data_IF_047190041203
#
_entry.id   IF_047190041203
#
_cell.length_a   1.000
_cell.length_b   1.000
_cell.length_c   1.000
_cell.angle_alpha   90.00
_cell.angle_beta   90.00
_cell.angle_gamma   90.00
#
_symmetry.space_group_name_H-M   'P 1'
#
loop_
_entity.id
_entity.type
_entity.pdbx_description
1 polymer ?
#
# COMPACT_ATOMS: atom_id res chain seq x y z
N UNK A 1 -10.68 14.21 8.63
CA UNK A 1 -10.41 14.06 7.82
C UNK A 1 -10.94 13.66 6.73
N UNK A 2 -11.32 13.94 5.70
CA UNK A 2 -12.08 12.85 5.12
C UNK A 2 -11.01 11.53 4.80
N UNK A 3 -11.40 10.69 4.17
CA UNK A 3 -10.65 8.83 3.80
C UNK A 3 -10.85 9.01 2.04
N UNK A 4 -9.53 8.91 1.87
CA UNK A 4 -9.12 8.59 0.51
C UNK A 4 -9.32 6.41 0.49
N UNK A 5 -10.05 6.21 0.14
CA UNK A 5 -10.37 4.44 0.12
C UNK A 5 -10.12 4.18 -1.42
N UNK A 6 -9.36 3.20 -1.13
CA UNK A 6 -9.06 2.79 -2.71
C UNK A 6 -8.94 1.03 -2.52
N UNK A 7 -9.33 0.20 -3.57
CA UNK A 7 -9.60 -0.61 -3.93
C UNK A 7 -8.85 -1.45 -5.12
N UNK A 8 -7.48 -2.39 -4.86
CA UNK A 8 -6.90 -3.16 -6.17
C UNK A 8 -7.14 -4.32 -6.59
N UNK A 9 -7.14 -4.72 -7.37
CA UNK A 9 -7.26 -6.34 -7.75
C UNK A 9 -5.42 -6.74 -8.32
N UNK A 10 -5.26 -7.42 -7.23
CA UNK A 10 -4.06 -8.35 -7.46
C UNK A 10 -4.04 -10.03 -7.97
N UNK A 11 -3.02 -10.17 -9.03
CA UNK A 11 -2.98 -11.34 -9.46
C UNK A 11 -1.71 -11.97 -9.78
N UNK A 12 -1.35 -13.26 -9.28
CA UNK A 12 0.17 -13.76 -9.66
C UNK A 12 -0.03 -14.71 -10.83
N UNK A 13 0.43 -13.88 -11.96
CA UNK A 13 0.31 -14.08 -13.35
C UNK A 13 1.53 -15.20 -13.57
N UNK A 14 2.29 -15.42 -12.32
CA UNK A 14 3.96 -15.70 -12.40
C UNK A 14 3.63 -17.62 -12.42
N UNK A 15 4.56 -18.21 -12.06
CA UNK A 15 4.91 -19.77 -12.28
C UNK A 15 4.96 -20.14 -10.35
N UNK A 16 5.62 -19.20 -9.60
CA UNK A 16 6.44 -19.54 -8.31
C UNK A 16 5.13 -18.40 -7.40
N UNK A 17 5.30 -18.49 -5.75
CA UNK A 17 4.81 -18.21 -5.15
C UNK A 17 5.66 -16.54 -4.97
N UNK A 18 4.51 -15.45 -4.28
CA UNK A 18 5.21 -14.42 -4.56
C UNK A 18 4.79 -13.98 -2.58
N UNK A 19 6.08 -13.54 -2.21
CA UNK A 19 6.00 -13.23 -0.88
C UNK A 19 5.53 -12.14 -0.25
N UNK A 20 4.65 -11.75 0.83
CA UNK A 20 4.44 -10.84 0.97
C UNK A 20 4.41 -10.17 2.57
N UNK A 21 3.68 -9.33 2.61
CA UNK A 21 4.25 -8.81 4.08
C UNK A 21 3.06 -7.67 4.49
N UNK A 22 2.83 -7.79 5.79
CA UNK A 22 1.62 -6.41 6.21
C UNK A 22 2.29 -5.43 6.30
N UNK A 23 1.65 -3.86 6.73
CA UNK A 23 0.11 -3.96 7.01
C UNK A 23 -0.72 -4.93 5.83
N UNK A 24 -1.74 -5.30 6.47
CA UNK A 24 -2.79 -6.27 5.72
C UNK A 24 -3.71 -5.46 5.29
N UNK A 25 -4.24 -5.59 4.03
CA UNK A 25 -5.65 -4.97 3.68
C UNK A 25 -6.48 -4.51 4.80
N UNK A 26 -7.20 -3.84 4.84
CA UNK A 26 -8.08 -2.68 5.11
C UNK A 26 -7.39 -1.95 6.36
N UNK A 27 -6.19 -2.14 6.53
CA UNK A 27 -5.59 -1.57 7.32
C UNK A 27 -5.49 0.24 6.60
N UNK A 28 -5.73 1.27 8.05
CA UNK A 28 -6.36 2.81 7.78
C UNK A 28 -5.04 3.57 8.03
N UNK A 29 -4.77 4.08 7.26
CA UNK A 29 -3.07 5.05 7.80
C UNK A 29 -3.71 6.40 8.38
N UNK A 30 -3.26 6.82 9.00
CA UNK A 30 -3.59 8.82 8.85
C UNK A 30 -2.27 9.82 8.25
N UNK A 31 -2.41 10.49 8.01
CA UNK A 31 -1.91 10.69 6.54
C UNK A 31 -0.02 10.96 6.72
N UNK A 32 0.11 11.23 8.25
CA UNK A 32 1.45 11.34 8.42
C UNK A 32 2.08 10.13 8.97
N UNK A 33 1.20 9.06 8.51
CA UNK A 33 2.02 7.62 8.96
C UNK A 33 2.37 6.87 7.61
N UNK A 34 3.28 6.12 8.11
CA UNK A 34 3.80 5.32 6.92
C UNK A 34 3.95 3.35 7.23
N UNK A 35 4.22 3.04 6.55
CA UNK A 35 3.95 1.58 6.77
C UNK A 35 5.23 0.74 7.98
N UNK A 36 6.50 1.45 7.87
CA UNK A 36 7.36 1.67 9.03
C UNK A 36 7.07 1.92 10.65
N UNK A 37 5.73 3.12 10.61
CA UNK A 37 5.23 3.87 11.59
C UNK A 37 4.77 2.92 12.49
N UNK A 38 4.05 2.03 12.04
CA UNK A 38 3.18 0.59 12.05
C UNK A 38 3.67 -0.33 12.75
N UNK A 39 4.84 -0.16 12.41
CA UNK A 39 6.05 -1.13 12.98
C UNK A 39 6.21 -2.12 11.64
N UNK A 40 5.40 -2.14 10.17
CA UNK A 40 5.62 -3.27 9.40
C UNK A 40 7.06 -2.31 8.21
N UNK A 41 8.20 -3.02 8.98
CA UNK A 41 9.25 -2.55 8.22
C UNK A 41 9.56 -2.68 7.50
N UNK A 42 10.59 -2.80 6.31
CA UNK A 42 10.74 -3.42 5.12
C UNK A 42 11.49 -5.00 5.40
N UNK A 43 10.59 -5.77 4.20
CA UNK A 43 11.48 -6.83 4.43
C UNK A 43 11.70 -7.06 3.16
N UNK A 44 12.97 -7.36 3.05
CA UNK A 44 13.84 -7.80 1.62
C UNK A 44 13.46 -8.62 0.41
N UNK A 45 13.09 -8.26 -0.51
CA UNK A 45 12.15 -9.59 -1.25
C UNK A 45 10.81 -9.53 -1.19
N UNK A 46 9.77 -8.92 -0.42
CA UNK A 46 8.76 -9.30 0.09
C UNK A 46 7.97 -7.82 -0.85
N UNK A 47 6.88 -8.39 -1.45
CA UNK A 47 6.03 -7.41 -2.09
C UNK A 47 5.03 -6.61 -1.95
N UNK A 48 4.67 -5.41 -2.29
CA UNK A 48 3.56 -4.48 -1.64
C UNK A 48 2.98 -3.96 -2.19
N UNK A 49 1.89 -3.68 -1.98
CA UNK A 49 0.82 -2.70 -2.45
C UNK A 49 1.31 -1.44 -2.18
N UNK A 50 1.57 0.12 -3.05
CA UNK A 50 1.36 1.30 -2.39
C UNK A 50 0.60 2.51 -2.66
N UNK A 51 0.33 3.40 -1.79
CA UNK A 51 -0.73 4.40 -2.59
C UNK A 51 0.63 5.58 -2.61
N UNK A 52 0.29 6.30 -3.41
CA UNK A 52 1.30 7.61 -3.86
C UNK A 52 0.51 8.86 -4.17
N UNK A 53 0.51 10.12 -3.54
CA UNK A 53 0.35 11.10 -3.75
C UNK A 53 1.19 12.54 -4.07
N UNK A 54 0.66 13.11 -4.83
CA UNK A 54 1.84 14.17 -5.28
C UNK A 54 2.48 15.14 -3.87
N UNK A 55 1.50 14.99 -2.57
CA UNK A 55 1.93 16.14 -1.62
C UNK A 55 2.42 14.79 -0.37
N UNK A 56 2.97 13.37 -1.12
CA UNK A 56 3.18 12.34 0.21
C UNK A 56 4.89 12.57 0.18
N UNK A 57 5.02 12.48 1.72
CA UNK A 57 6.53 13.03 2.36
C UNK A 57 7.41 11.71 1.88
N UNK A 58 7.23 10.70 1.00
CA UNK A 58 8.36 9.98 0.57
C UNK A 58 7.34 8.69 -0.55
N UNK A 59 8.16 8.45 -0.94
CA UNK A 59 7.38 6.96 -2.22
C UNK A 59 6.92 6.10 -1.30
N UNK A 60 5.41 6.14 -1.97
CA UNK A 60 4.87 5.44 -1.71
C UNK A 60 4.66 5.07 -0.34
N UNK A 61 4.13 6.02 1.36
CA UNK A 61 4.25 6.02 2.25
C UNK A 61 3.77 4.96 2.99
N UNK A 62 1.83 4.47 2.37
CA UNK A 62 1.09 4.23 2.24
C UNK A 62 1.19 2.62 2.17
N UNK A 63 1.55 1.67 2.80
CA UNK A 63 1.58 0.29 1.62
C UNK A 63 0.80 -1.03 2.61
N UNK A 64 0.78 -1.84 1.41
CA UNK A 64 -0.16 -2.74 2.40
C UNK A 64 0.14 -4.55 1.27
N UNK A 65 -0.08 -5.67 2.25
CA UNK A 65 0.55 -6.76 1.41
C UNK A 65 -0.64 -7.19 0.41
N UNK A 66 -0.33 -7.82 -0.34
CA UNK A 66 -0.99 -8.22 -1.73
C UNK A 66 -2.48 -8.73 -1.45
N UNK A 67 -2.76 -9.53 -0.77
CA UNK A 67 -4.09 -9.81 0.04
C UNK A 67 -4.23 -10.31 1.23
N UNK A 68 -5.70 -10.61 1.78
CA UNK A 68 -5.75 -10.30 3.24
C UNK A 68 -5.06 -12.00 3.72
N UNK A 69 -4.61 -11.93 5.01
CA UNK A 69 -3.78 -12.89 5.59
C UNK A 69 -4.67 -14.28 5.26
N UNK A 70 -5.93 -14.36 5.61
CA UNK A 70 -6.37 -15.30 5.74
C UNK A 70 -6.60 -15.74 4.13
N UNK A 71 -6.41 -15.18 2.98
CA UNK A 71 -6.01 -15.61 1.60
C UNK A 71 -4.64 -15.97 1.52
N UNK A 72 -3.64 -15.36 1.84
CA UNK A 72 -2.37 -16.11 1.66
C UNK A 72 -1.57 -17.26 2.22
N UNK A 73 -1.10 -17.63 1.92
CA UNK A 73 -0.07 -19.61 2.37
C UNK A 73 0.87 -18.82 3.14
N UNK A 74 0.57 -19.23 4.44
CA UNK A 74 1.55 -19.36 5.53
C UNK A 74 2.76 -20.52 6.00
N UNK A 75 3.72 -19.87 5.94
CA UNK A 75 5.13 -20.72 6.49
C UNK A 75 5.78 -20.27 7.13
N UNK A 76 5.90 -21.39 8.26
CA UNK A 76 6.57 -20.84 9.75
C UNK A 76 8.28 -21.57 9.20
N UNK A 77 9.02 -20.47 9.48
CA UNK A 77 10.58 -20.83 9.53
C UNK A 77 10.83 -20.84 11.05
N UNK A 78 11.36 -22.12 11.30
CA UNK A 78 11.23 -21.94 12.76
C UNK A 78 12.84 -21.25 13.06
N UNK A 79 13.78 -21.29 11.87
CA UNK A 79 15.15 -21.41 12.68
C UNK A 79 15.09 -19.43 12.91
N UNK A 80 14.19 -18.77 12.11
CA UNK A 80 14.28 -17.18 11.41
C UNK A 80 12.99 -16.88 12.95
N UNK A 81 12.29 -17.66 13.43
CA UNK A 81 11.15 -17.46 14.37
C UNK A 81 10.09 -16.42 14.00
N UNK A 82 9.68 -16.55 12.38
CA UNK A 82 8.97 -16.05 11.85
C UNK A 82 7.75 -16.44 10.86
N UNK A 83 6.43 -15.94 10.33
CA UNK A 83 5.73 -16.38 9.42
C UNK A 83 5.98 -15.76 8.24
N UNK A 84 6.09 -16.52 7.02
CA UNK A 84 6.29 -15.74 5.80
C UNK A 84 4.81 -16.19 5.16
N UNK A 85 4.96 -14.98 3.80
CA UNK A 85 3.09 -15.23 3.70
C UNK A 85 3.27 -15.48 1.78
N UNK A 86 2.90 -15.88 1.26
CA UNK A 86 2.85 -15.95 0.08
C UNK A 86 1.23 -15.66 -0.53
N UNK A 87 1.60 -15.47 -2.06
CA UNK A 87 0.33 -15.67 -2.56
C UNK A 87 0.62 -16.56 -4.03
N UNK A 88 0.02 -17.48 -4.11
CA UNK A 88 0.44 -18.56 -4.75
C UNK A 88 0.43 -17.84 -6.33
N UNK A 89 0.83 -18.72 -7.35
CA UNK A 89 0.42 -19.17 -8.55
C UNK A 89 -0.76 -18.90 -9.25
N UNK A 90 -1.42 -17.79 -9.95
CA UNK A 90 -2.73 -17.87 -10.49
C UNK A 90 -3.84 -17.01 -9.14
N UNK A 91 -3.26 -17.08 -8.09
CA UNK A 91 -4.24 -16.70 -7.23
C UNK A 91 -4.47 -15.08 -7.27
N UNK A 92 -5.40 -14.69 -7.14
CA UNK A 92 -6.01 -13.20 -7.36
C UNK A 92 -6.94 -12.84 -6.19
N UNK A 93 -6.32 -11.56 -5.68
CA UNK A 93 -7.04 -11.19 -4.36
C UNK A 93 -7.06 -9.96 -4.74
N UNK A 94 -8.13 -8.96 -3.73
CA UNK A 94 -8.29 -8.02 -3.73
C UNK A 94 -7.80 -6.71 -2.25
N UNK A 95 -6.84 -5.98 -2.85
CA UNK A 95 -6.75 -4.89 -1.47
C UNK A 95 -7.07 -3.66 -1.41
N UNK A 96 -7.60 -3.51 -0.39
CA UNK A 96 -8.28 -2.60 0.15
C UNK A 96 -7.52 -1.67 1.44
N UNK A 97 -7.77 -0.58 1.61
CA UNK A 97 -7.19 0.25 2.75
C UNK A 97 -7.58 1.78 2.80
N UNK A 98 -6.72 2.48 3.54
CA UNK A 98 -8.01 4.16 3.45
C UNK A 98 -6.98 4.99 3.87
N UNK A 99 -6.63 6.48 3.68
CA UNK A 99 -5.67 6.99 4.45
C UNK A 99 -6.63 8.38 4.62
N UNK A 100 -6.35 8.87 5.75
CA UNK A 100 -6.97 9.97 6.19
C UNK A 100 -6.37 11.35 5.78
N UNK A 101 -6.89 11.61 4.93
CA UNK A 101 -6.53 12.87 4.34
C UNK A 101 -6.63 13.94 5.52
N UNK A 102 -5.60 14.28 6.35
CA UNK A 102 -5.93 15.59 7.54
C UNK A 102 -4.68 16.31 7.38
N UNK A 103 -4.14 16.18 6.48
CA UNK A 103 -2.73 17.00 6.56
C UNK A 103 -2.90 17.76 4.47
N UNK A 104 -3.81 18.47 3.96
CA UNK A 104 -4.02 19.02 2.56
C UNK A 104 -2.91 20.21 2.86
N UNK A 105 -2.39 20.36 2.16
CA UNK A 105 -1.45 21.57 1.26
C UNK A 105 -2.53 22.38 0.30
N UNK A 106 -3.43 23.43 0.65
CA UNK A 106 -4.11 24.23 -0.62
C UNK A 106 -3.64 24.27 -1.94
N UNK A 107 -2.16 24.14 -1.78
CA UNK A 107 -1.44 25.00 -3.57
C UNK A 107 -1.29 23.44 -4.34
N UNK A 108 -2.45 22.11 -3.42
CA UNK A 108 -2.08 21.00 -3.98
C UNK A 108 -3.65 20.28 -3.97
N UNK A 109 -4.46 21.09 -3.72
CA UNK A 109 -5.82 20.48 -3.66
C UNK A 109 -6.56 21.05 -4.69
N UNK A 110 -6.84 20.28 -5.84
CA UNK A 110 -6.76 19.31 -5.96
C UNK A 110 -5.19 18.77 -6.50
N UNK A 111 -5.27 17.17 -6.11
CA UNK A 111 -3.95 16.17 -6.44
C UNK A 111 -4.25 14.99 -6.17
N UNK A 112 -3.13 14.24 -7.13
CA UNK A 112 -3.67 12.94 -8.21
C UNK A 112 -2.96 12.42 -6.97
N UNK A 113 -3.26 11.16 -7.11
CA UNK A 113 -3.15 9.96 -6.17
C UNK A 113 -3.05 8.56 -7.10
N UNK A 114 -2.04 7.68 -6.78
CA UNK A 114 -2.24 6.47 -7.77
C UNK A 114 -1.33 5.45 -6.52
N UNK A 115 -1.57 3.87 -6.94
CA UNK A 115 -0.92 2.93 -6.66
C UNK A 115 0.15 2.48 -7.52
N UNK A 116 0.71 1.79 -6.75
CA UNK A 116 1.70 1.11 -7.41
C UNK A 116 2.53 -0.18 -6.60
N UNK A 117 3.31 -1.07 -7.54
CA UNK A 117 3.81 -2.38 -6.93
C UNK A 117 5.15 -2.34 -5.99
N UNK A 118 5.48 -2.32 -5.04
CA UNK A 118 6.30 -2.32 -4.64
C UNK A 118 7.17 -3.37 -4.43
N UNK A 119 8.90 -3.55 -4.46
CA UNK A 119 9.89 -4.86 -4.23
C UNK A 119 10.85 -4.79 -3.20
N UNK A 120 9.89 -4.54 -2.18
CA UNK A 120 11.20 -4.12 -0.90
C UNK A 120 12.62 -4.47 -1.14
N UNK A 121 13.41 -3.52 -0.86
CA UNK A 121 14.82 -3.37 -1.24
C UNK A 121 15.12 -3.91 -2.77
N UNK A 122 13.91 -4.02 -3.43
CA UNK A 122 14.46 -4.47 -5.07
C UNK A 122 14.09 -3.23 -6.06
N UNK A 123 12.92 -2.74 -5.63
CA UNK A 123 12.81 -1.25 -6.47
C UNK A 123 11.28 -1.38 -7.08
N UNK A 124 11.23 -0.42 -7.75
CA UNK A 124 9.47 -0.05 -7.80
C UNK A 124 9.12 -0.55 -9.88
N UNK A 125 8.83 -1.33 -10.31
CA UNK A 125 8.63 -1.80 -11.62
C UNK A 125 8.16 -0.53 -12.21
N UNK A 126 8.50 0.18 -13.47
CA UNK A 126 7.96 1.32 -14.12
C UNK A 126 6.49 0.71 -14.84
N UNK A 127 6.18 0.00 -15.42
CA UNK A 127 5.46 0.03 -15.58
C UNK A 127 3.87 -0.31 -14.31
N UNK A 128 4.59 -0.69 -13.04
CA UNK A 128 3.12 -0.99 -12.08
C UNK A 128 3.76 0.03 -11.06
N UNK A 129 4.29 1.20 -11.67
CA UNK A 129 4.81 2.49 -10.12
C UNK A 129 3.09 3.88 -10.42
N UNK A 130 2.58 3.77 -11.60
CA UNK A 130 1.72 4.99 -11.59
C UNK A 130 0.19 3.98 -11.90
N UNK A 131 -0.80 3.16 -11.42
CA UNK A 131 -1.99 2.56 -11.54
C UNK A 131 -2.79 3.04 -11.22
N UNK A 132 -3.69 2.97 -12.31
CA UNK A 132 -5.08 3.98 -11.53
C UNK A 132 -4.91 5.20 -10.99
N UNK A 133 -4.62 6.28 -11.36
CA UNK A 133 -4.31 7.93 -11.01
C UNK A 133 -5.69 8.17 -10.94
N UNK A 134 -5.72 9.25 -10.23
CA UNK A 134 -7.26 9.98 -10.06
C UNK A 134 -6.85 10.96 -9.41
N UNK A 135 -7.27 11.97 -9.77
CA UNK A 135 -7.42 13.13 -9.01
C UNK A 135 -8.36 13.19 -8.10
N UNK A 136 -7.88 13.82 -6.74
CA UNK A 136 -8.51 13.42 -5.63
C UNK A 136 -8.44 15.43 -5.01
N UNK A 137 -10.15 15.79 -4.83
CA UNK A 137 -10.01 17.00 -4.53
C UNK A 137 -10.63 16.94 -2.94
N UNK A 138 -10.31 17.45 -2.06
CA UNK A 138 -10.75 17.15 -0.65
C UNK A 138 -11.94 18.41 -0.67
N UNK A 139 -12.60 18.48 0.62
CA UNK A 139 -13.84 19.57 0.84
C UNK A 139 -12.53 20.92 1.08
N UNK A 140 -13.01 21.92 0.94
CA UNK A 140 -12.48 23.10 1.19
C UNK A 140 -12.47 23.51 2.81
N UNK A 141 -13.81 23.34 3.37
CA UNK A 141 -13.46 23.20 4.82
C UNK A 141 -12.00 22.76 5.55
N UNK A 142 -11.82 21.62 5.07
CA UNK A 142 -10.62 20.89 6.00
C UNK A 142 -9.37 21.79 5.66
N UNK A 143 -9.34 22.57 5.09
CA UNK A 143 -8.34 22.91 4.37
C UNK A 143 -7.98 24.73 5.14
N UNK A 144 -9.00 24.82 5.50
CA UNK A 144 -9.25 26.17 6.13
C UNK A 144 -9.23 26.23 7.64
N UNK A 145 -8.86 25.25 8.25
CA UNK A 145 -9.12 24.97 9.98
C UNK A 145 -7.87 25.43 10.44
N UNK A 146 -7.49 26.30 11.01
CA UNK A 146 -5.87 27.10 11.32
C UNK A 146 -5.68 25.93 12.34
#
# INVERSE_FOLDING_TARGET
GDLLVFKLTVQNYGTTPIRTAGPFPGTVYDFNQTAASLGAYQESGAWRIGINCDTAYSDFPWRWALAPMDELTAIDDAEANETYYYLEPGQRAEVWGAIRMSEIRKARNPQDCWAGLIHEDVGIPAFQSRVGARQIKLDPVDQTEP
#
